data_IF_300930364827
#
_entry.id   IF_300930364827
#
_cell.length_a   1.000
_cell.length_b   1.000
_cell.length_c   1.000
_cell.angle_alpha   90.00
_cell.angle_beta   90.00
_cell.angle_gamma   90.00
#
_symmetry.space_group_name_H-M   'P 1'
#
loop_
_entity.id
_entity.type
_entity.pdbx_description
1 polymer ?
#
# COMPACT_ATOMS: atom_id res chain seq x y z
N UNK A 1 63.83 -50.87 75.76
CA UNK A 1 63.40 -50.73 74.62
C UNK A 1 62.22 -51.18 74.10
N UNK A 2 61.36 -51.71 74.50
CA UNK A 2 59.98 -51.47 73.99
C UNK A 2 59.17 -50.07 73.99
N UNK A 3 59.69 -48.88 74.57
CA UNK A 3 59.34 -47.76 74.28
C UNK A 3 60.24 -47.17 73.17
N UNK A 4 61.15 -47.91 73.09
CA UNK A 4 62.08 -47.03 71.39
C UNK A 4 61.38 -47.84 70.28
N UNK A 5 60.92 -49.01 70.72
CA UNK A 5 60.26 -49.75 69.63
C UNK A 5 58.75 -48.86 69.19
N UNK A 6 57.95 -48.61 69.96
CA UNK A 6 57.15 -48.21 70.51
C UNK A 6 56.81 -46.34 69.20
N UNK A 7 57.73 -46.09 69.91
CA UNK A 7 58.55 -44.51 69.27
C UNK A 7 58.85 -44.12 68.01
N UNK A 8 59.29 -45.70 67.31
CA UNK A 8 60.14 -45.89 65.91
C UNK A 8 58.70 -46.30 65.20
N UNK A 9 57.67 -47.22 65.52
CA UNK A 9 56.51 -47.47 64.83
C UNK A 9 55.49 -46.27 65.06
N UNK A 10 55.44 -45.27 65.64
CA UNK A 10 54.33 -44.09 65.96
C UNK A 10 55.28 -43.58 64.53
N UNK A 11 56.55 -43.11 64.95
CA UNK A 11 57.44 -42.41 63.71
C UNK A 11 56.92 -42.47 62.53
N UNK A 12 57.00 -44.09 62.16
CA UNK A 12 57.17 -44.90 61.10
C UNK A 12 55.17 -44.45 60.35
N UNK A 13 54.37 -44.60 61.36
CA UNK A 13 52.94 -44.47 60.92
C UNK A 13 52.79 -43.21 60.86
N UNK A 14 53.25 -42.35 61.55
CA UNK A 14 53.49 -40.85 61.47
C UNK A 14 54.20 -40.45 59.55
N UNK A 15 55.27 -41.04 59.33
CA UNK A 15 55.43 -40.53 58.38
C UNK A 15 55.00 -41.68 56.87
N UNK A 16 54.28 -42.36 57.21
CA UNK A 16 53.42 -43.17 56.20
C UNK A 16 51.74 -42.18 56.24
N UNK A 17 51.17 -41.46 56.91
CA UNK A 17 50.21 -41.14 57.33
C UNK A 17 50.42 -39.50 56.21
N UNK A 18 51.69 -39.33 56.50
CA UNK A 18 52.17 -37.81 56.21
C UNK A 18 52.02 -37.88 54.66
N UNK A 19 52.43 -38.89 54.24
CA UNK A 19 52.87 -39.59 52.76
C UNK A 19 51.74 -39.33 52.14
N UNK A 20 51.01 -40.37 53.00
CA UNK A 20 49.55 -40.10 52.30
C UNK A 20 49.22 -39.08 52.18
N UNK A 21 48.60 -38.10 52.87
CA UNK A 21 48.43 -37.22 52.90
C UNK A 21 48.63 -36.50 51.84
N UNK A 22 50.16 -36.11 51.40
CA UNK A 22 50.94 -35.37 50.63
C UNK A 22 50.39 -36.18 48.84
N UNK A 23 50.46 -37.31 49.08
CA UNK A 23 49.97 -38.09 47.60
C UNK A 23 48.55 -37.72 47.60
N UNK A 24 47.50 -37.94 48.60
CA UNK A 24 45.94 -36.99 48.22
C UNK A 24 45.91 -35.63 47.89
N UNK A 25 46.40 -35.05 48.82
CA UNK A 25 46.27 -33.51 48.09
C UNK A 25 47.12 -33.37 46.57
N UNK A 26 48.01 -33.89 46.43
CA UNK A 26 48.82 -33.71 44.67
C UNK A 26 47.44 -34.43 43.80
N UNK A 27 46.74 -35.31 44.20
CA UNK A 27 45.39 -36.11 43.21
C UNK A 27 44.60 -35.33 43.24
N UNK A 28 44.33 -34.52 44.42
CA UNK A 28 42.88 -33.49 44.15
C UNK A 28 42.88 -32.28 43.63
N UNK A 29 44.86 -32.08 43.58
CA UNK A 29 45.41 -30.67 42.83
C UNK A 29 45.42 -30.71 41.52
N UNK A 30 45.53 -32.26 41.41
CA UNK A 30 45.80 -32.73 39.41
C UNK A 30 43.99 -32.48 39.08
N UNK A 31 43.10 -33.32 39.74
CA UNK A 31 41.89 -33.35 39.39
C UNK A 31 41.21 -32.20 39.10
N UNK A 32 41.46 -30.85 40.30
CA UNK A 32 40.74 -29.88 39.85
C UNK A 32 41.64 -29.18 38.88
N UNK A 33 43.00 -28.66 38.52
CA UNK A 33 43.26 -28.24 37.27
C UNK A 33 42.77 -29.34 36.31
N UNK A 34 42.83 -30.33 35.58
CA UNK A 34 42.01 -30.82 35.30
C UNK A 34 40.23 -30.68 35.05
N UNK A 35 39.64 -30.54 35.96
CA UNK A 35 38.41 -30.09 35.24
C UNK A 35 38.72 -28.78 34.82
N UNK A 36 39.59 -27.79 35.44
CA UNK A 36 39.75 -26.06 34.62
C UNK A 36 39.72 -26.52 33.65
N UNK A 37 40.96 -27.25 33.13
CA UNK A 37 41.52 -27.39 31.49
C UNK A 37 40.09 -28.14 30.52
N UNK A 38 39.48 -28.84 31.31
CA UNK A 38 38.12 -29.23 30.37
C UNK A 38 37.03 -28.11 30.27
N UNK A 39 36.78 -27.02 31.42
CA UNK A 39 36.22 -26.48 31.33
C UNK A 39 36.83 -25.34 29.98
N UNK A 40 37.80 -24.99 30.12
CA UNK A 40 38.26 -24.15 29.03
C UNK A 40 38.06 -24.95 27.23
N UNK A 41 38.60 -26.14 27.34
CA UNK A 41 38.33 -26.66 26.14
C UNK A 41 37.19 -26.93 25.43
N UNK A 42 35.77 -26.92 26.81
CA UNK A 42 34.33 -26.84 26.21
C UNK A 42 33.98 -25.40 26.01
N UNK A 43 34.69 -24.07 26.70
CA UNK A 43 34.51 -22.93 26.61
C UNK A 43 34.94 -22.68 24.97
N UNK A 44 36.11 -23.25 24.58
CA UNK A 44 37.24 -22.93 23.63
C UNK A 44 36.04 -23.70 21.93
N UNK A 45 35.63 -24.50 22.53
CA UNK A 45 34.74 -25.49 21.20
C UNK A 45 33.32 -25.24 21.28
N UNK A 46 32.36 -24.83 22.38
CA UNK A 46 31.30 -24.28 22.29
C UNK A 46 30.59 -23.31 22.11
N UNK A 47 31.37 -22.33 23.43
CA UNK A 47 30.71 -21.02 23.29
C UNK A 47 30.59 -20.28 22.41
N UNK A 48 29.50 -19.25 22.26
CA UNK A 48 29.24 -18.85 21.14
C UNK A 48 29.39 -16.91 21.93
N UNK A 49 28.89 -17.04 23.73
CA UNK A 49 28.92 -15.64 24.39
C UNK A 49 30.27 -14.95 24.51
N UNK A 50 30.78 -14.92 23.97
CA UNK A 50 32.15 -14.16 23.16
C UNK A 50 32.68 -13.80 24.98
N UNK A 51 31.89 -12.23 25.66
CA UNK A 51 32.32 -11.63 26.71
C UNK A 51 32.27 -12.63 28.01
N UNK A 52 31.09 -13.35 27.73
CA UNK A 52 30.86 -14.41 28.83
C UNK A 52 32.52 -15.31 29.46
N UNK A 53 32.31 -16.24 27.81
CA UNK A 53 33.40 -16.86 28.19
C UNK A 53 34.50 -16.43 28.15
N UNK A 54 35.02 -15.49 27.50
CA UNK A 54 36.38 -14.57 28.31
C UNK A 54 36.34 -13.99 29.68
N UNK A 55 35.57 -13.75 29.96
CA UNK A 55 35.54 -13.25 31.57
C UNK A 55 35.87 -14.71 32.27
N UNK A 56 35.27 -15.61 32.10
CA UNK A 56 35.42 -17.22 32.29
C UNK A 56 36.73 -17.79 32.40
N UNK A 57 36.81 -17.88 30.66
CA UNK A 57 38.71 -18.26 30.98
C UNK A 57 39.72 -17.28 31.59
N UNK A 58 39.20 -16.15 31.78
CA UNK A 58 40.69 -15.67 33.07
C UNK A 58 39.89 -15.71 34.43
N UNK A 59 39.07 -16.21 34.39
CA UNK A 59 39.05 -16.89 35.97
C UNK A 59 39.14 -18.15 36.48
N UNK A 60 39.15 -18.97 35.05
CA UNK A 60 39.83 -20.02 35.26
C UNK A 60 41.57 -20.18 35.31
N UNK A 61 42.14 -18.77 34.86
CA UNK A 61 43.60 -18.87 35.16
C UNK A 61 43.82 -18.14 36.59
N UNK A 62 42.92 -17.28 37.16
CA UNK A 62 43.23 -17.55 38.34
C UNK A 62 43.28 -18.25 39.14
N UNK A 63 41.92 -19.18 39.06
CA UNK A 63 41.76 -20.55 39.85
C UNK A 63 43.12 -21.47 39.94
N UNK A 64 43.52 -21.41 38.83
CA UNK A 64 44.75 -21.97 38.35
C UNK A 64 45.86 -21.77 38.92
N UNK A 65 46.28 -20.40 39.22
CA UNK A 65 47.51 -20.36 39.94
C UNK A 65 47.52 -20.29 41.21
N UNK A 66 46.22 -20.50 41.76
CA UNK A 66 45.76 -20.90 43.48
C UNK A 66 46.00 -22.35 43.74
N UNK A 67 46.05 -23.10 42.52
CA UNK A 67 46.55 -24.35 42.99
C UNK A 67 47.64 -25.33 42.83
N UNK A 68 47.98 -25.43 44.09
CA UNK A 68 49.85 -25.50 44.29
C UNK A 68 49.94 -27.41 44.69
N UNK A 69 51.49 -27.76 44.71
CA UNK A 69 51.66 -29.22 44.86
C UNK A 69 51.52 -30.49 44.17
N UNK A 70 51.26 -29.84 42.60
CA UNK A 70 51.56 -30.48 41.41
C UNK A 70 52.90 -30.71 40.74
N UNK A 71 53.49 -32.10 40.37
CA UNK A 71 54.87 -31.89 39.95
C UNK A 71 54.64 -31.14 38.46
N UNK A 72 56.03 -31.37 38.43
CA UNK A 72 56.40 -30.19 37.23
C UNK A 72 56.21 -31.21 35.93
N UNK A 73 56.04 -32.06 35.78
CA UNK A 73 55.83 -32.66 34.23
C UNK A 73 53.89 -33.00 34.10
N UNK A 74 53.73 -33.07 34.93
CA UNK A 74 51.98 -33.18 35.04
C UNK A 74 51.25 -31.46 34.73
N UNK A 75 52.43 -30.73 35.62
CA UNK A 75 51.38 -29.52 35.38
C UNK A 75 51.41 -28.93 33.93
N UNK A 76 53.00 -28.92 33.78
CA UNK A 76 53.49 -28.49 32.53
C UNK A 76 52.14 -29.36 31.18
N UNK A 77 51.98 -30.57 31.52
CA UNK A 77 50.90 -31.23 30.20
C UNK A 77 49.95 -30.56 30.58
N UNK A 78 49.24 -30.41 31.82
CA UNK A 78 48.01 -29.62 32.13
C UNK A 78 47.89 -27.88 31.45
N UNK A 79 48.98 -27.53 31.94
CA UNK A 79 48.87 -25.82 31.22
C UNK A 79 49.21 -26.10 30.06
N UNK A 80 49.57 -26.55 29.14
CA UNK A 80 49.53 -26.95 27.66
C UNK A 80 48.39 -27.24 27.66
N UNK A 81 47.14 -28.16 27.98
CA UNK A 81 45.92 -28.37 28.16
C UNK A 81 44.99 -26.76 27.69
N UNK A 82 45.09 -26.11 29.25
CA UNK A 82 44.52 -25.11 29.32
C UNK A 82 44.91 -24.00 28.23
N UNK A 83 46.22 -23.77 27.80
CA UNK A 83 47.05 -22.51 26.73
C UNK A 83 46.34 -22.76 25.41
N UNK A 84 46.45 -24.00 25.12
CA UNK A 84 45.83 -24.20 23.73
C UNK A 84 44.18 -24.06 23.07
N UNK A 85 43.74 -24.30 24.44
CA UNK A 85 42.06 -23.89 25.22
C UNK A 85 42.23 -22.35 25.11
N UNK A 86 42.51 -21.56 25.66
CA UNK A 86 42.82 -20.46 25.81
C UNK A 86 42.65 -19.63 24.23
N UNK A 87 43.81 -20.11 23.54
CA UNK A 87 44.19 -19.93 22.37
C UNK A 87 43.09 -19.59 21.16
N UNK A 88 42.76 -21.42 21.32
CA UNK A 88 41.84 -21.75 20.23
C UNK A 88 40.59 -20.77 20.20
N UNK A 89 40.02 -20.67 21.66
CA UNK A 89 39.58 -19.64 21.99
C UNK A 89 39.44 -18.15 21.51
N UNK A 90 40.79 -17.65 21.54
CA UNK A 90 40.81 -16.20 21.07
C UNK A 90 41.14 -16.52 19.45
N UNK A 91 41.60 -17.30 18.56
CA UNK A 91 41.32 -17.14 17.68
C UNK A 91 39.92 -17.21 16.56
N UNK A 92 39.15 -18.18 17.91
CA UNK A 92 37.88 -18.18 17.41
C UNK A 92 36.97 -16.59 17.47
N UNK A 93 37.23 -16.22 18.34
CA UNK A 93 36.78 -15.05 18.85
C UNK A 93 37.07 -13.96 17.83
N UNK A 94 38.35 -13.67 17.64
CA UNK A 94 39.18 -13.17 16.68
C UNK A 94 38.48 -12.95 14.90
N UNK A 95 38.24 -14.49 14.68
CA UNK A 95 37.83 -14.68 13.39
C UNK A 95 36.61 -13.88 12.96
N UNK A 96 35.45 -14.56 14.11
CA UNK A 96 33.97 -14.27 14.22
C UNK A 96 34.28 -13.09 14.38
N UNK A 97 34.81 -11.50 14.96
CA UNK A 97 34.75 -10.42 14.55
C UNK A 97 35.12 -9.55 13.45
N UNK A 98 36.36 -10.19 12.96
CA UNK A 98 36.93 -9.86 11.69
C UNK A 98 35.91 -10.14 10.26
N UNK A 99 35.15 -11.82 9.93
CA UNK A 99 34.06 -11.32 9.51
C UNK A 99 33.14 -10.58 9.89
N UNK A 100 32.86 -10.50 10.68
CA UNK A 100 31.31 -8.96 11.11
C UNK A 100 32.04 -8.06 10.77
N UNK A 101 33.28 -7.55 10.70
CA UNK A 101 33.66 -6.42 10.58
C UNK A 101 33.63 -6.30 8.71
N UNK A 102 33.94 -7.05 8.51
CA UNK A 102 33.77 -7.63 6.50
C UNK A 102 32.62 -7.26 6.63
N UNK A 103 31.68 -7.81 6.67
CA UNK A 103 30.27 -7.97 6.12
C UNK A 103 30.00 -6.48 6.81
N UNK A 104 30.22 -6.03 7.60
CA UNK A 104 29.91 -4.49 7.93
C UNK A 104 30.48 -3.37 6.81
N UNK A 105 31.53 -3.57 6.40
CA UNK A 105 32.23 -3.03 5.35
C UNK A 105 30.99 -3.24 4.04
N UNK A 106 31.12 -4.32 3.85
CA UNK A 106 30.58 -4.59 2.51
C UNK A 106 29.20 -4.19 2.42
N UNK A 107 28.42 -3.96 3.77
CA UNK A 107 27.14 -3.40 3.53
C UNK A 107 27.04 -1.74 3.29
N UNK A 108 28.11 -1.16 4.13
CA UNK A 108 28.54 0.13 3.66
C UNK A 108 28.59 0.22 2.76
N UNK A 109 29.58 -0.27 2.15
CA UNK A 109 30.05 -0.10 0.53
C UNK A 109 28.67 0.11 -0.50
N UNK A 110 27.46 -0.85 -0.40
CA UNK A 110 26.43 -1.36 -0.88
C UNK A 110 25.55 -0.51 -0.71
N UNK A 111 25.50 0.16 1.19
CA UNK A 111 23.96 1.48 1.16
C UNK A 111 24.70 2.85 0.86
N UNK A 112 26.41 2.78 0.30
CA UNK A 112 26.68 4.24 0.18
C UNK A 112 26.40 4.33 -1.83
N UNK A 113 26.49 3.06 -2.61
CA UNK A 113 25.89 3.08 -3.60
C UNK A 113 24.28 3.34 -3.90
N UNK A 114 23.29 2.63 -2.84
CA UNK A 114 22.24 2.67 -2.78
C UNK A 114 21.92 4.13 -2.64
N UNK A 115 22.30 5.09 -1.60
CA UNK A 115 22.46 6.59 -1.67
C UNK A 115 22.67 7.03 -3.01
N UNK A 116 23.62 7.09 -3.96
CA UNK A 116 24.07 7.89 -4.83
C UNK A 116 23.14 7.29 -5.69
N UNK A 117 22.66 6.27 -5.98
CA UNK A 117 21.27 6.49 -6.93
C UNK A 117 20.26 6.83 -6.50
N UNK A 118 19.99 7.01 -4.99
CA UNK A 118 18.66 7.47 -5.00
C UNK A 118 18.64 9.13 -5.08
N UNK A 119 19.85 9.76 -4.76
CA UNK A 119 20.50 10.94 -5.08
C UNK A 119 20.24 11.71 -6.29
N UNK A 120 20.96 10.51 -7.75
CA UNK A 120 20.47 10.48 -8.48
C UNK A 120 18.92 10.74 -9.50
N UNK A 121 18.38 10.07 -8.86
CA UNK A 121 17.19 10.29 -9.51
C UNK A 121 16.12 11.18 -8.46
N UNK A 122 16.15 11.90 -7.12
CA UNK A 122 15.74 12.44 -6.52
C UNK A 122 14.79 13.49 -7.13
N UNK A 123 15.63 14.48 -8.23
CA UNK A 123 14.79 15.80 -8.83
C UNK A 123 14.18 14.95 -9.98
N UNK A 124 13.85 13.51 -10.45
CA UNK A 124 12.97 13.14 -11.70
C UNK A 124 12.01 13.48 -11.54
N UNK A 125 11.41 13.71 -12.90
CA UNK A 125 9.89 13.83 -13.45
C UNK A 125 9.14 12.60 -13.80
N UNK A 126 9.78 11.75 -13.96
CA UNK A 126 9.26 10.30 -14.18
C UNK A 126 8.44 9.88 -13.31
N UNK A 127 7.31 10.27 -12.53
CA UNK A 127 6.87 10.07 -11.53
C UNK A 127 6.55 8.45 -10.88
N UNK A 128 5.91 7.52 -12.51
CA UNK A 128 5.32 6.68 -12.46
C UNK A 128 7.05 5.17 -12.20
N UNK A 129 7.80 5.67 -13.36
CA UNK A 129 9.15 4.85 -13.17
C UNK A 129 9.93 4.95 -12.28
N UNK A 130 10.39 6.13 -11.83
CA UNK A 130 10.73 6.81 -10.44
C UNK A 130 10.39 6.28 -8.93
N UNK A 131 9.05 6.41 -8.67
CA UNK A 131 8.72 6.01 -7.73
C UNK A 131 8.57 3.93 -7.64
N UNK A 132 8.87 3.28 -8.68
CA UNK A 132 9.15 1.98 -8.50
C UNK A 132 10.92 1.66 -7.97
N UNK A 133 11.53 2.26 -8.88
CA UNK A 133 12.84 2.57 -8.39
C UNK A 133 12.75 2.76 -7.11
N UNK A 134 12.54 3.73 -6.68
CA UNK A 134 12.79 3.90 -4.73
C UNK A 134 12.07 2.57 -4.06
N UNK A 135 11.61 2.05 -4.71
CA UNK A 135 10.97 0.39 -3.92
C UNK A 135 11.70 -0.46 -4.30
N UNK A 136 12.75 -0.45 -5.39
CA UNK A 136 13.50 -1.56 -5.79
C UNK A 136 14.74 -1.09 -4.93
N UNK A 137 15.22 -0.20 -4.48
CA UNK A 137 16.42 0.62 -3.84
C UNK A 137 15.73 0.67 -2.47
N UNK A 138 14.91 0.42 -2.00
CA UNK A 138 14.53 -0.36 -0.05
C UNK A 138 14.91 -1.07 -0.03
N UNK A 139 14.35 -2.42 -1.30
CA UNK A 139 14.79 -3.49 -0.90
C UNK A 139 15.83 -3.88 -0.96
N UNK A 140 16.48 -3.71 -1.80
CA UNK A 140 18.45 -3.60 -1.88
C UNK A 140 18.82 -3.11 -0.94
N UNK A 141 18.38 -1.88 0.14
CA UNK A 141 18.54 -1.65 1.03
C UNK A 141 18.61 -2.25 2.35
N UNK A 142 17.39 -2.87 2.60
CA UNK A 142 16.75 -3.58 3.28
C UNK A 142 17.80 -5.24 3.25
N UNK A 143 17.96 -5.34 1.73
CA UNK A 143 19.05 -6.58 1.66
C UNK A 143 20.79 -6.46 2.14
N UNK A 144 21.26 -4.96 2.11
CA UNK A 144 22.36 -5.02 2.17
C UNK A 144 22.94 -5.38 3.49
N UNK A 145 22.31 -5.61 5.01
CA UNK A 145 22.72 -5.87 5.80
C UNK A 145 22.72 -4.38 6.86
N UNK A 146 23.82 -4.67 8.33
CA UNK A 146 24.12 -3.58 8.52
C UNK A 146 25.67 -3.07 8.18
N UNK A 147 25.44 -1.83 7.97
CA UNK A 147 26.78 -0.92 8.13
C UNK A 147 27.13 -0.47 10.07
N UNK A 148 28.42 -0.05 9.89
CA UNK A 148 28.79 0.41 11.36
C UNK A 148 27.56 1.56 11.54
N UNK A 149 27.39 1.64 12.98
CA UNK A 149 26.18 2.17 13.43
C UNK A 149 25.96 3.97 13.14
N UNK A 150 27.43 4.04 13.34
CA UNK A 150 27.46 6.00 13.28
C UNK A 150 27.06 5.88 11.28
N UNK A 151 27.60 5.18 10.87
CA UNK A 151 27.93 5.35 8.87
C UNK A 151 26.32 5.16 8.43
N UNK A 152 25.79 4.05 9.18
CA UNK A 152 24.64 3.37 8.84
C UNK A 152 23.19 4.52 8.88
N UNK A 153 23.56 5.28 10.62
CA UNK A 153 22.70 6.60 10.60
C UNK A 153 22.71 7.65 9.31
N UNK A 154 24.04 7.94 9.17
CA UNK A 154 24.18 8.64 8.33
C UNK A 154 23.49 8.18 6.67
N UNK A 155 23.90 7.51 5.92
CA UNK A 155 23.20 6.82 5.12
C UNK A 155 21.83 6.53 4.96
N UNK A 156 21.45 6.60 6.01
CA UNK A 156 20.07 6.07 6.01
C UNK A 156 19.32 7.36 5.85
N UNK A 157 19.47 8.48 6.90
CA UNK A 157 19.15 10.04 6.77
C UNK A 157 19.59 10.32 5.15
N UNK A 158 21.04 10.59 4.53
CA UNK A 158 20.95 10.68 3.14
C UNK A 158 19.72 10.08 2.10
N UNK A 159 20.12 8.91 2.45
CA UNK A 159 18.85 7.46 1.36
C UNK A 159 17.09 8.38 1.94
N UNK A 160 16.91 8.65 2.92
CA UNK A 160 15.24 9.40 2.93
C UNK A 160 15.25 10.39 2.79
N UNK A 161 16.42 11.28 2.67
CA UNK A 161 16.41 13.01 2.51
C UNK A 161 16.03 13.02 0.93
N UNK A 162 16.34 12.63 0.10
CA UNK A 162 16.65 12.07 -1.35
C UNK A 162 15.34 11.27 -1.61
N UNK A 163 14.76 10.57 -1.21
CA UNK A 163 13.05 9.83 -1.48
C UNK A 163 11.91 11.01 -1.24
N UNK A 164 12.08 11.26 0.08
CA UNK A 164 11.07 12.48 0.70
C UNK A 164 11.23 13.66 -0.33
N UNK A 165 12.38 13.71 -0.70
CA UNK A 165 12.17 15.16 -1.81
C UNK A 165 11.55 14.55 -2.98
N UNK A 166 11.89 13.47 -3.65
CA UNK A 166 11.07 13.23 -4.95
C UNK A 166 9.76 13.07 -4.27
N UNK A 167 9.21 12.67 -3.50
CA UNK A 167 7.89 12.23 -3.58
C UNK A 167 7.21 13.38 -2.60
N UNK A 168 7.91 14.84 -1.98
CA UNK A 168 7.29 15.88 -1.70
C UNK A 168 7.36 16.19 -3.21
N UNK A 169 8.04 16.64 -4.07
CA UNK A 169 7.86 17.00 -5.78
C UNK A 169 6.46 16.87 -6.33
N UNK A 170 6.51 15.01 -6.39
CA UNK A 170 5.49 14.68 -6.84
C UNK A 170 3.62 14.79 -6.56
N UNK A 171 4.20 15.01 -4.57
CA UNK A 171 2.45 15.50 -4.29
C UNK A 171 2.56 16.59 -4.47
N UNK A 172 3.56 17.72 -4.30
CA UNK A 172 3.06 18.89 -4.54
C UNK A 172 2.47 19.19 -6.38
N UNK A 173 3.14 18.88 -7.29
CA UNK A 173 2.33 18.57 -8.48
C UNK A 173 0.80 17.85 -8.61
N UNK A 174 0.55 16.52 -7.82
CA UNK A 174 -0.62 15.87 -7.76
C UNK A 174 -1.73 17.28 -6.98
N UNK A 175 -1.38 17.74 -5.66
CA UNK A 175 -1.78 18.54 -5.17
C UNK A 175 -2.23 19.78 -5.70
N UNK A 176 -1.53 20.57 -6.60
CA UNK A 176 -1.95 21.21 -7.33
C UNK A 176 -2.92 21.58 -8.66
N UNK A 177 -2.63 19.98 -8.87
CA UNK A 177 -3.90 19.75 -10.25
C UNK A 177 -4.91 19.21 -9.70
N UNK A 178 -5.11 18.36 -8.22
CA UNK A 178 -6.52 18.60 -7.47
C UNK A 178 -6.96 19.53 -6.92
N UNK A 179 -6.71 20.88 -7.00
CA UNK A 179 -6.91 22.25 -6.69
C UNK A 179 -7.76 22.69 -7.85
N UNK A 180 -6.93 22.67 -8.90
CA UNK A 180 -7.31 23.05 -9.97
C UNK A 180 -8.92 22.53 -10.95
N UNK A 181 -8.42 21.03 -10.19
CA UNK A 181 -9.64 19.93 -10.61
C UNK A 181 -11.15 20.89 -9.54
N UNK A 182 -10.65 20.79 -8.36
CA UNK A 182 -11.68 21.00 -7.31
C UNK A 182 -12.25 22.82 -8.31
N UNK A 183 -11.16 23.73 -8.36
CA UNK A 183 -11.46 24.70 -8.97
C UNK A 183 -12.68 24.68 -10.38
N UNK A 184 -12.22 23.59 -11.06
CA UNK A 184 -12.91 23.98 -12.27
C UNK A 184 -14.33 22.61 -12.20
N UNK A 185 -14.35 22.22 -10.83
CA UNK A 185 -15.65 21.42 -10.34
C UNK A 185 -16.46 22.82 -10.15
N UNK A 186 -15.93 23.90 -9.11
CA UNK A 186 -16.94 25.09 -9.02
C UNK A 186 -17.44 25.86 -9.88
N UNK A 187 -16.15 26.27 -11.39
CA UNK A 187 -16.98 26.81 -12.13
C UNK A 187 -18.04 26.25 -13.06
N UNK A 188 -18.00 24.62 -13.31
CA UNK A 188 -18.83 23.63 -14.27
C UNK A 188 -20.48 23.99 -12.94
N UNK A 189 -20.05 23.75 -11.77
CA UNK A 189 -21.77 24.35 -10.97
C UNK A 189 -22.28 25.44 -11.47
N UNK A 190 -21.56 26.68 -11.05
CA UNK A 190 -21.79 27.78 -11.60
C UNK A 190 -22.47 28.59 -12.78
N UNK A 191 -21.56 27.58 -13.86
CA UNK A 191 -22.14 27.36 -15.44
C UNK A 191 -23.96 26.98 -15.55
N UNK A 192 -23.58 25.50 -14.58
CA UNK A 192 -25.01 25.07 -14.47
C UNK A 192 -26.51 26.12 -13.71
N UNK A 193 -25.38 26.91 -12.81
CA UNK A 193 -26.53 27.84 -12.34
C UNK A 193 -26.74 28.80 -13.14
N UNK A 194 -25.84 29.59 -13.85
CA UNK A 194 -26.09 30.58 -14.71
C UNK A 194 -27.30 29.92 -16.00
N UNK A 195 -26.78 29.13 -16.57
CA UNK A 195 -28.05 28.42 -17.46
C UNK A 195 -28.91 27.68 -17.56
N UNK A 196 -28.86 27.06 -16.64
CA UNK A 196 -30.32 26.48 -15.96
C UNK A 196 -31.40 27.00 -16.34
N UNK A 197 -31.89 27.75 -15.97
CA UNK A 197 -33.04 29.12 -16.29
C UNK A 197 -32.67 29.76 -17.75
N UNK A 198 -31.60 29.82 -18.24
CA UNK A 198 -31.47 30.49 -19.80
C UNK A 198 -32.08 29.20 -21.03
N UNK A 199 -31.96 27.94 -20.08
CA UNK A 199 -32.16 27.06 -21.39
C UNK A 199 -33.38 26.16 -21.10
N UNK A 200 -34.16 27.49 -21.57
CA UNK A 200 -35.73 26.65 -21.66
C UNK A 200 -36.67 27.11 -22.94
N UNK A 201 -36.90 25.57 -23.09
CA UNK A 201 -37.38 25.43 -24.50
C UNK A 201 -38.60 25.76 -24.26
N UNK A 202 -39.01 25.82 -23.90
CA UNK A 202 -41.00 25.63 -23.56
C UNK A 202 -41.01 27.50 -23.93
N UNK A 203 -40.14 28.54 -23.86
CA UNK A 203 -40.02 29.61 -24.85
C UNK A 203 -39.70 29.74 -26.24
N UNK A 204 -38.37 29.18 -26.71
CA UNK A 204 -38.12 28.84 -27.86
C UNK A 204 -36.96 27.65 -27.70
N UNK A 205 -37.26 26.61 -28.77
CA UNK A 205 -36.34 25.22 -28.71
C UNK A 205 -34.55 25.84 -29.34
N UNK A 206 -34.94 27.02 -30.68
CA UNK A 206 -33.29 27.21 -31.16
C UNK A 206 -32.74 28.33 -30.19
N UNK A 207 -33.70 29.02 -29.29
CA UNK A 207 -33.04 29.80 -28.10
C UNK A 207 -32.30 29.01 -27.17
N UNK A 208 -33.02 27.66 -26.87
CA UNK A 208 -32.66 27.03 -25.75
C UNK A 208 -31.14 26.16 -26.06
N UNK A 209 -31.37 26.14 -27.53
CA UNK A 209 -30.12 24.99 -28.33
C UNK A 209 -29.33 25.91 -28.65
N UNK A 210 -29.28 27.27 -28.45
CA UNK A 210 -28.67 28.08 -29.00
C UNK A 210 -27.30 28.36 -27.63
N UNK A 211 -28.41 28.67 -26.66
CA UNK A 211 -27.32 28.50 -24.75
C UNK A 211 -27.25 27.54 -24.53
N UNK A 212 -27.39 26.13 -24.67
CA UNK A 212 -26.89 24.92 -24.64
C UNK A 212 -25.55 24.78 -25.38
N UNK A 213 -25.27 25.21 -26.85
CA UNK A 213 -23.90 25.32 -27.42
C UNK A 213 -22.95 26.31 -26.59
N UNK A 214 -23.67 27.07 -26.03
CA UNK A 214 -22.87 28.64 -25.17
C UNK A 214 -22.35 27.64 -24.36
N UNK A 215 -23.22 27.10 -23.28
CA UNK A 215 -22.76 26.13 -22.47
C UNK A 215 -21.69 25.13 -22.30
N UNK A 216 -22.24 24.43 -23.67
CA UNK A 216 -20.96 23.04 -24.32
C UNK A 216 -19.74 23.53 -24.15
N UNK A 217 -19.65 25.02 -24.76
CA UNK A 217 -17.95 25.36 -25.14
C UNK A 217 -17.60 25.80 -24.16
N UNK A 218 -18.01 26.67 -23.41
CA UNK A 218 -17.65 26.97 -21.96
C UNK A 218 -17.22 25.66 -20.97
N UNK A 219 -17.98 24.57 -21.14
CA UNK A 219 -18.03 23.64 -20.31
C UNK A 219 -16.35 22.95 -20.78
N UNK A 220 -16.16 22.64 -21.59
CA UNK A 220 -15.05 22.24 -22.14
C UNK A 220 -13.56 23.20 -22.02
N UNK A 221 -14.01 24.31 -22.11
CA UNK A 221 -12.77 25.55 -21.74
C UNK A 221 -12.46 24.91 -20.22
N UNK A 222 -13.38 24.66 -19.28
CA UNK A 222 -13.51 24.58 -17.64
C UNK A 222 -12.23 23.36 -17.72
N UNK A 223 -12.62 22.39 -18.54
CA UNK A 223 -11.80 21.12 -18.24
C UNK A 223 -11.94 20.09 -17.32
N UNK A 224 -11.04 19.34 -16.53
CA UNK A 224 -11.61 18.39 -16.03
C UNK A 224 -11.77 18.38 -15.06
N UNK A 225 -13.05 17.54 -14.21
CA UNK A 225 -13.04 17.55 -12.93
C UNK A 225 -12.47 16.76 -11.60
N UNK A 226 -12.51 16.65 -10.10
CA UNK A 226 -12.23 15.61 -9.46
C UNK A 226 -12.39 14.59 -10.19
N UNK A 227 -11.96 12.84 -9.94
CA UNK A 227 -12.56 11.66 -10.76
C UNK A 227 -13.72 11.46 -10.08
N UNK A 228 -13.78 11.35 -8.84
CA UNK A 228 -14.33 10.95 -7.46
C UNK A 228 -16.08 11.58 -8.52
N UNK A 229 -16.44 12.72 -9.03
CA UNK A 229 -17.33 13.31 -9.24
C UNK A 229 -17.28 13.79 -10.64
N UNK A 230 -17.05 12.93 -11.58
CA UNK A 230 -16.78 12.96 -13.03
C UNK A 230 -18.07 12.65 -13.37
N UNK A 231 -18.74 11.69 -12.96
CA UNK A 231 -20.19 10.82 -13.07
C UNK A 231 -21.35 12.08 -12.94
N UNK A 232 -21.10 12.83 -11.80
CA UNK A 232 -21.73 13.66 -11.22
C UNK A 232 -22.19 15.14 -12.25
N UNK A 233 -20.89 15.71 -12.62
CA UNK A 233 -20.54 16.32 -13.69
C UNK A 233 -21.62 16.01 -15.30
N UNK A 234 -20.90 15.13 -15.60
CA UNK A 234 -21.64 14.68 -16.95
C UNK A 234 -22.95 14.43 -16.83
N UNK A 235 -23.51 13.74 -15.62
CA UNK A 235 -25.06 13.76 -15.00
C UNK A 235 -25.59 15.38 -15.11
N UNK A 236 -24.97 16.30 -15.12
CA UNK A 236 -25.48 17.45 -14.62
C UNK A 236 -25.74 18.14 -16.59
N UNK A 237 -24.79 18.10 -16.82
CA UNK A 237 -25.00 18.37 -18.56
C UNK A 237 -26.35 17.31 -19.07
N UNK A 238 -25.57 16.08 -18.92
CA UNK A 238 -26.69 15.36 -20.09
C UNK A 238 -28.35 15.47 -19.69
N UNK A 239 -28.74 15.97 -18.25
CA UNK A 239 -29.92 16.63 -17.99
C UNK A 239 -30.59 18.01 -18.86
N UNK A 240 -29.57 18.78 -19.02
CA UNK A 240 -29.96 20.03 -19.61
C UNK A 240 -29.79 19.60 -21.36
N UNK A 241 -29.07 18.49 -21.54
CA UNK A 241 -29.05 17.98 -23.21
C UNK A 241 -30.51 17.20 -23.59
N UNK A 242 -30.84 16.55 -22.85
CA UNK A 242 -31.80 15.77 -22.35
C UNK A 242 -32.96 16.46 -22.45
N UNK A 243 -33.30 17.54 -21.68
CA UNK A 243 -34.50 18.78 -21.77
C UNK A 243 -34.60 19.13 -23.01
N UNK A 244 -33.90 19.45 -23.46
CA UNK A 244 -33.75 19.93 -24.65
C UNK A 244 -34.01 19.06 -26.36
N UNK A 245 -33.73 17.76 -25.94
CA UNK A 245 -33.89 17.00 -27.07
C UNK A 245 -35.29 16.43 -26.92
N UNK A 246 -36.00 16.36 -25.95
CA UNK A 246 -37.50 15.69 -25.49
C UNK A 246 -38.19 16.66 -26.19
N UNK A 247 -37.78 18.20 -25.70
CA UNK A 247 -38.47 19.62 -26.43
C UNK A 247 -38.72 19.08 -27.79
N UNK A 248 -37.62 19.27 -28.75
CA UNK A 248 -37.67 19.05 -29.58
C UNK A 248 -38.23 17.58 -30.73
N UNK A 249 -38.28 16.82 -30.08
CA UNK A 249 -38.88 15.82 -30.13
C UNK A 249 -40.27 15.86 -30.34
N UNK A 250 -40.53 16.21 -29.31
CA UNK A 250 -41.97 16.59 -28.95
C UNK A 250 -42.55 17.91 -29.91
N UNK A 251 -41.78 19.02 -30.26
CA UNK A 251 -42.29 19.74 -31.25
C UNK A 251 -42.54 18.81 -32.73
N UNK A 252 -40.98 17.68 -32.97
CA UNK A 252 -41.49 17.57 -34.38
C UNK A 252 -42.90 16.03 -34.12
N UNK A 253 -43.09 15.92 -33.74
CA UNK A 253 -44.04 15.15 -33.79
C UNK A 253 -45.34 15.63 -33.39
N UNK A 254 -45.46 17.11 -32.99
CA UNK A 254 -46.71 17.89 -33.52
C UNK A 254 -46.62 18.57 -34.44
N UNK A 255 -45.49 18.70 -35.07
CA UNK A 255 -45.63 19.57 -36.32
C UNK A 255 -45.24 18.03 -37.36
N UNK A 256 -45.54 17.28 -37.76
CA UNK A 256 -45.76 16.11 -38.20
C UNK A 256 -46.66 15.95 -39.05
N UNK A 257 -46.30 16.48 -40.80
CA UNK A 257 -47.47 16.42 -41.78
C UNK A 257 -48.16 15.29 -41.63
N UNK A 258 -47.49 14.01 -41.58
CA UNK A 258 -47.78 12.83 -41.48
C UNK A 258 -48.76 12.51 -40.38
N UNK A 259 -48.43 12.84 -38.90
CA UNK A 259 -49.10 12.39 -37.89
C UNK A 259 -50.73 13.39 -38.16
N UNK A 260 -50.55 14.98 -38.38
CA UNK A 260 -51.47 15.65 -38.36
C UNK A 260 -52.31 15.52 -39.88
N UNK A 261 -52.13 14.76 -40.59
CA UNK A 261 -53.02 14.13 -42.27
C UNK A 261 -53.66 13.27 -41.21
N UNK A 262 -53.47 12.15 -40.63
CA UNK A 262 -54.03 11.27 -39.97
C UNK A 262 -55.17 11.12 -39.17
N UNK A 263 -55.40 12.31 -38.47
CA UNK A 263 -55.25 12.89 -37.26
C UNK A 263 -57.12 13.74 -37.95
N UNK A 264 -56.42 14.74 -39.15
CA UNK A 264 -57.27 15.09 -40.35
C UNK A 264 -58.43 14.25 -40.72
N UNK A 265 -57.59 13.09 -41.26
CA UNK A 265 -58.29 12.03 -41.88
C UNK A 265 -59.29 11.58 -40.95
N UNK A 266 -59.23 10.61 -40.23
CA UNK A 266 -60.22 10.35 -38.99
C UNK A 266 -61.21 11.48 -38.52
N UNK A 267 -60.80 12.70 -38.44
CA UNK A 267 -62.10 13.61 -38.11
C UNK A 267 -62.79 14.06 -39.77
N UNK A 268 -61.91 13.78 -41.08
CA UNK A 268 -62.65 14.22 -42.09
C UNK A 268 -63.73 12.49 -41.78
N UNK A 269 -63.24 11.46 -41.54
CA UNK A 269 -64.76 10.57 -40.86
C UNK A 269 -65.68 10.58 -40.35
N UNK A 270 -65.50 11.26 -39.08
CA UNK A 270 -66.34 11.63 -38.26
C UNK A 270 -67.69 12.71 -38.75
N UNK A 271 -66.26 13.44 -39.93
CA UNK A 271 -67.72 14.93 -40.21
C UNK A 271 -68.79 14.17 -41.38
N UNK A 272 -68.11 13.25 -41.81
CA UNK A 272 -68.89 12.55 -43.37
C UNK A 272 -69.89 11.67 -42.49
N UNK A 273 -69.25 10.92 -41.74
CA UNK A 273 -70.76 10.30 -40.73
C UNK A 273 -71.71 10.57 -39.88
N UNK A 274 -71.47 11.63 -39.60
CA UNK A 274 -72.30 13.25 -38.80
C UNK A 274 -73.22 13.87 -39.63
N UNK A 275 -72.65 14.42 -40.69
CA UNK A 275 -73.81 14.66 -41.98
C UNK A 275 -74.65 13.89 -42.42
N UNK A 276 -74.07 11.91 -43.03
CA UNK A 276 -75.19 11.27 -42.86
C UNK A 276 -76.00 10.93 -42.11
N UNK A 277 -75.66 11.24 -41.03
CA UNK A 277 -77.06 10.81 -39.52
C UNK A 277 -77.53 12.05 -39.74
N UNK A 278 -77.45 12.94 -39.81
CA UNK A 278 -78.39 14.40 -39.87
C UNK A 278 -79.38 14.40 -41.50
N UNK A 279 -78.65 13.70 -42.68
CA UNK A 279 -79.15 13.61 -43.88
C UNK A 279 -80.17 12.13 -43.83
N UNK A 280 -80.36 11.62 -42.58
CA UNK A 280 -80.94 10.11 -42.31
C UNK A 280 -81.92 10.91 -41.34
N UNK A 281 -81.85 11.57 -40.45
CA UNK A 281 -82.82 12.34 -39.70
C UNK A 281 -83.95 12.74 -40.28
N UNK A 282 -83.37 13.82 -41.25
CA UNK A 282 -84.48 14.84 -41.99
C UNK A 282 -85.21 13.65 -42.77
N UNK A 283 -84.88 12.57 -43.64
CA UNK A 283 -85.73 11.65 -43.94
C UNK A 283 -86.41 10.52 -43.00
N UNK A 284 -86.49 10.79 -41.98
CA UNK A 284 -87.31 10.06 -40.85
C UNK A 284 -86.91 9.06 -40.56
N UNK A 285 -85.59 8.58 -41.12
CA UNK A 285 -85.14 6.98 -40.21
C UNK A 285 -84.00 6.95 -39.30
N UNK A 286 -84.38 7.53 -38.39
CA UNK A 286 -84.17 7.39 -36.62
C UNK A 286 -83.01 6.54 -36.35
N UNK A 287 -83.30 5.16 -36.84
CA UNK A 287 -83.12 3.93 -36.73
C UNK A 287 -80.52 4.13 -37.37
N UNK A 288 -81.15 4.45 -38.99
CA UNK A 288 -80.24 4.44 -39.72
C UNK A 288 -79.28 5.98 -39.10
N UNK A 289 -79.80 6.80 -38.56
CA UNK A 289 -79.37 7.60 -38.15
C UNK A 289 -78.79 7.81 -36.70
N UNK A 290 -79.20 6.98 -35.98
CA UNK A 290 -78.47 6.31 -34.82
C UNK A 290 -77.29 5.14 -35.30
N UNK A 291 -77.41 4.37 -35.82
CA UNK A 291 -76.25 3.72 -36.62
C UNK A 291 -74.71 4.37 -36.78
N UNK A 292 -75.40 5.88 -37.60
CA UNK A 292 -74.05 6.49 -38.27
C UNK A 292 -73.92 7.16 -37.19
N UNK A 293 -74.45 7.57 -36.16
CA UNK A 293 -73.76 8.61 -35.01
C UNK A 293 -72.82 7.84 -34.14
N UNK A 294 -73.00 6.37 -33.91
CA UNK A 294 -72.48 5.38 -33.23
C UNK A 294 -71.09 5.09 -33.96
N UNK A 295 -71.47 5.00 -35.47
CA UNK A 295 -69.87 4.90 -35.78
C UNK A 295 -69.32 6.02 -36.17
N UNK A 296 -69.68 7.59 -36.44
CA UNK A 296 -69.55 8.89 -35.54
C UNK A 296 -68.38 8.79 -34.71
N UNK A 297 -69.12 8.44 -33.49
CA UNK A 297 -68.44 8.22 -32.42
C UNK A 297 -66.96 7.38 -32.12
N UNK A 298 -67.25 6.26 -32.70
CA UNK A 298 -66.01 5.48 -33.07
C UNK A 298 -64.60 6.09 -33.41
N UNK A 299 -65.23 6.80 -34.86
CA UNK A 299 -64.04 7.62 -35.37
C UNK A 299 -63.48 9.04 -34.60
N UNK A 300 -64.73 9.45 -33.46
CA UNK A 300 -63.75 10.11 -32.93
C UNK A 300 -62.88 9.69 -31.76
N UNK A 301 -63.57 8.79 -31.26
CA UNK A 301 -62.62 7.96 -30.25
C UNK A 301 -60.93 7.95 -31.35
N UNK A 302 -61.24 6.96 -32.50
CA UNK A 302 -59.33 7.44 -33.46
C UNK A 302 -58.96 8.14 -33.26
N UNK A 303 -59.76 9.69 -33.75
CA UNK A 303 -59.29 10.79 -33.84
C UNK A 303 -58.95 11.32 -32.80
N UNK A 304 -59.30 11.27 -31.46
CA UNK A 304 -58.90 11.49 -30.27
C UNK A 304 -57.94 10.74 -29.49
N UNK A 305 -57.66 9.60 -30.20
CA UNK A 305 -56.55 8.59 -29.63
C UNK A 305 -55.08 9.04 -30.78
N UNK A 306 -55.65 9.24 -32.03
CA UNK A 306 -54.18 9.87 -32.78
C UNK A 306 -53.85 11.42 -32.30
N UNK A 307 -54.48 12.19 -31.66
CA UNK A 307 -54.62 13.58 -31.23
C UNK A 307 -53.68 13.54 -30.21
N UNK A 308 -54.36 12.49 -29.32
CA UNK A 308 -53.70 12.54 -28.03
C UNK A 308 -52.08 12.06 -28.30
N UNK A 309 -51.49 11.16 -29.25
CA UNK A 309 -50.35 10.27 -29.83
C UNK A 309 -49.50 11.32 -29.98
N UNK A 310 -50.10 12.67 -30.59
CA UNK A 310 -49.12 14.03 -31.13
C UNK A 310 -49.26 14.83 -30.15
N UNK A 311 -49.98 14.54 -28.80
CA UNK A 311 -49.79 15.89 -28.08
C UNK A 311 -49.11 15.34 -26.70
N UNK A 312 -48.90 14.04 -26.49
CA UNK A 312 -48.61 13.26 -25.14
C UNK A 312 -47.37 13.91 -25.10
N UNK A 313 -46.65 14.25 -24.15
CA UNK A 313 -45.42 14.81 -23.32
C UNK A 313 -44.58 13.56 -23.52
#
# INVERSE_FOLDING_TARGET
DRRLVAVIEHSVEAGEQAQADKERRREEAIAAKEKLAAEAEEIAENSTEWKAAGDRIRAILEEWKRIKGIDRKTDDALWKRYSRARDSFNRRRGSHFAELDRARAVARKKKEELVERAEAIQDSTEWGPTARAYRDLMTEWKAAGRAPRDVDDKLWARFRAAQDKFFNARNAVNDERDREFAENAKAKDALIAEYDGQIDPSKSIEGAKAKLRELQEKWEEVGFVPRKQVREYESKIEALEQRVADAEKSEWRRTDPEAQARVAQFQAKVDVFNSQAEAAEAKGNAKKAADLRAQAEQWQAFADAAANAVNDK
#
